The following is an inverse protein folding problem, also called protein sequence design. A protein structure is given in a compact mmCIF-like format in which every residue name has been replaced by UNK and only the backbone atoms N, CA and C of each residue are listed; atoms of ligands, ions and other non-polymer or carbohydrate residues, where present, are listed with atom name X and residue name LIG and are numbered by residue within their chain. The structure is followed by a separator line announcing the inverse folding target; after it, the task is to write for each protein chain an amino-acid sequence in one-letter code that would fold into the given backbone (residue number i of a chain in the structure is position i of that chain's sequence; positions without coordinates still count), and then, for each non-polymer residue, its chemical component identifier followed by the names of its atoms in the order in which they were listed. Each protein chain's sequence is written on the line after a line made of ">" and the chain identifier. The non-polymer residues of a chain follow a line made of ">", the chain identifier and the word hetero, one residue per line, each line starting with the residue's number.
data_IF_306233104734
#
_entry.id   IF_306233104734
#
_cell.length_a   1.000
_cell.length_b   1.000
_cell.length_c   1.000
_cell.angle_alpha   90.00
_cell.angle_beta   90.00
_cell.angle_gamma   90.00
#
_symmetry.space_group_name_H-M   'P 1'
#
loop_
_entity.id
_entity.type
_entity.pdbx_description
1 polymer ?
#
# COMPACT_ATOMS: atom_id res chain seq x y z
N UNK A 1 -33.18 3.71 -15.44
CA UNK A 1 -33.34 3.77 -14.17
C UNK A 1 -31.64 3.75 -13.37
N UNK A 2 -31.19 4.83 -12.62
CA UNK A 2 -30.17 4.79 -11.97
C UNK A 2 -30.03 4.51 -10.64
N UNK A 3 -29.26 4.17 -9.83
CA UNK A 3 -29.08 3.29 -8.41
C UNK A 3 -27.68 3.55 -7.83
N UNK A 4 -27.83 4.32 -6.82
CA UNK A 4 -26.22 4.24 -6.09
C UNK A 4 -26.30 3.18 -4.84
N UNK A 5 -25.56 2.30 -4.75
CA UNK A 5 -24.54 1.63 -3.98
C UNK A 5 -23.92 2.86 -3.30
N UNK A 6 -24.08 2.33 -1.36
CA UNK A 6 -22.93 2.89 -0.90
C UNK A 6 -22.15 1.44 -0.29
N UNK A 7 -21.01 1.18 -0.36
CA UNK A 7 -20.61 -0.44 0.08
C UNK A 7 -19.93 0.26 2.01
N UNK A 8 -20.67 0.10 2.52
CA UNK A 8 -19.94 -0.01 4.17
C UNK A 8 -19.09 -0.96 4.03
N UNK A 9 -17.63 -0.84 3.80
CA UNK A 9 -16.31 -1.74 3.74
C UNK A 9 -16.10 -2.23 5.00
N UNK A 10 -16.69 -1.81 6.03
CA UNK A 10 -16.62 -2.61 7.78
C UNK A 10 -18.02 -3.72 7.98
N UNK A 11 -18.93 -3.86 6.91
CA UNK A 11 -19.43 -4.64 6.90
C UNK A 11 -19.32 -5.73 6.04
N UNK A 12 -18.07 -5.74 5.09
CA UNK A 12 -17.96 -6.49 4.24
C UNK A 12 -16.49 -7.41 4.49
N UNK A 13 -16.24 -7.36 5.39
CA UNK A 13 -14.25 -7.66 5.42
C UNK A 13 -13.70 -8.13 6.63
N UNK A 14 -14.53 -9.50 7.30
CA UNK A 14 -13.74 -10.28 8.06
C UNK A 14 -12.08 -10.25 7.24
N UNK A 15 -11.57 -9.42 7.10
CA UNK A 15 -9.87 -9.79 6.56
C UNK A 15 -9.09 -9.77 7.27
N UNK A 16 -8.41 -11.36 7.36
CA UNK A 16 -7.58 -11.34 8.53
C UNK A 16 -6.17 -11.74 7.69
N UNK A 17 -5.03 -9.93 7.83
CA UNK A 17 -4.03 -9.78 7.10
C UNK A 17 -2.82 -10.85 7.14
N UNK A 18 -2.21 -11.45 6.42
CA UNK A 18 -1.25 -12.43 6.48
C UNK A 18 -0.07 -11.82 7.57
N UNK A 19 0.64 -13.10 8.94
CA UNK A 19 1.19 -12.92 9.69
C UNK A 19 2.02 -11.63 9.72
N UNK A 20 2.95 -11.94 8.51
CA UNK A 20 3.72 -10.63 8.32
C UNK A 20 3.32 -9.27 8.37
N UNK A 21 2.53 -9.12 7.72
CA UNK A 21 1.84 -7.90 6.99
C UNK A 21 1.26 -7.06 8.82
N UNK A 22 0.65 -8.25 9.86
CA UNK A 22 -0.01 -8.11 10.50
C UNK A 22 1.66 -8.00 12.10
N UNK A 23 2.71 -8.80 11.90
CA UNK A 23 3.68 -8.32 12.80
C UNK A 23 4.39 -6.51 12.27
N UNK A 24 4.68 -6.49 10.83
CA UNK A 24 4.80 -5.42 10.42
C UNK A 24 3.95 -4.16 10.60
N UNK A 25 3.13 -4.03 10.77
CA UNK A 25 2.10 -3.20 11.27
C UNK A 25 2.05 -2.67 12.49
N UNK A 26 1.67 -3.76 13.88
CA UNK A 26 2.11 -3.61 14.72
C UNK A 26 2.90 -2.86 15.30
N UNK A 27 4.49 -3.11 14.32
CA UNK A 27 6.47 -3.05 14.91
C UNK A 27 5.95 -1.21 14.82
N UNK A 28 5.47 -0.67 14.64
CA UNK A 28 5.33 0.76 15.08
C UNK A 28 4.60 1.85 14.49
N UNK A 29 4.74 2.91 14.50
CA UNK A 29 4.04 4.07 13.67
C UNK A 29 3.69 3.67 12.33
N UNK A 30 3.07 4.37 12.30
CA UNK A 30 1.35 4.00 10.63
C UNK A 30 2.57 3.85 9.88
N UNK A 31 2.51 3.35 8.77
CA UNK A 31 3.76 3.19 7.54
C UNK A 31 2.57 4.18 6.45
N UNK A 32 3.16 4.60 5.46
CA UNK A 32 2.83 4.92 4.05
C UNK A 32 2.59 3.83 3.07
N UNK A 33 0.87 3.88 2.53
CA UNK A 33 0.87 3.09 1.35
C UNK A 33 1.38 3.79 -0.18
N UNK A 34 1.94 2.95 -0.29
CA UNK A 34 2.72 3.77 -1.61
C UNK A 34 2.00 2.53 -2.78
N UNK A 35 0.93 2.82 -4.19
CA UNK A 35 -0.09 2.46 -4.92
C UNK A 35 0.33 3.23 -6.54
N UNK A 36 0.76 2.41 -7.58
CA UNK A 36 1.38 2.79 -8.52
C UNK A 36 -0.47 2.79 -9.68
N UNK A 37 -1.22 2.16 -9.15
CA UNK A 37 -2.44 1.67 -10.22
C UNK A 37 -2.38 1.36 -11.14
N UNK A 38 -2.75 1.80 -12.68
CA UNK A 38 -2.60 1.44 -13.92
C UNK A 38 -1.32 2.31 -14.66
N UNK A 39 -0.17 2.85 -14.06
CA UNK A 39 0.98 3.75 -14.79
C UNK A 39 1.49 2.64 -15.13
N UNK A 40 2.07 3.03 -16.74
CA UNK A 40 3.02 2.33 -17.38
C UNK A 40 4.31 3.55 -17.47
N UNK A 41 5.36 2.58 -16.44
CA UNK A 41 6.34 3.01 -16.18
C UNK A 41 7.40 2.25 -16.95
N UNK A 42 8.46 3.51 -17.34
CA UNK A 42 9.45 2.87 -18.10
C UNK A 42 10.56 2.26 -17.68
N UNK A 43 11.05 2.18 -16.55
CA UNK A 43 11.83 1.72 -15.46
C UNK A 43 11.07 1.50 -14.14
N UNK A 44 10.53 0.43 -13.61
CA UNK A 44 10.25 0.22 -12.69
C UNK A 44 10.54 -0.21 -11.42
N UNK A 45 12.17 -0.76 -11.70
CA UNK A 45 13.36 -0.91 -10.94
C UNK A 45 13.91 0.87 -10.07
N UNK A 46 13.82 1.41 -11.28
CA UNK A 46 14.37 2.80 -10.72
C UNK A 46 13.50 3.43 -10.32
N UNK A 47 12.07 3.32 -10.30
CA UNK A 47 11.19 3.79 -9.27
C UNK A 47 10.99 3.32 -8.20
N UNK A 48 11.22 2.29 -8.09
CA UNK A 48 11.24 1.20 -6.40
C UNK A 48 12.77 1.79 -5.84
N UNK A 49 13.53 2.05 -6.19
CA UNK A 49 15.03 2.38 -6.10
C UNK A 49 14.83 3.96 -5.81
N UNK A 50 14.57 4.59 -6.11
CA UNK A 50 13.92 5.79 -6.12
C UNK A 50 13.51 5.71 -4.53
N UNK A 51 11.82 5.43 -4.30
CA UNK A 51 11.15 5.08 -3.19
C UNK A 51 11.87 4.82 -1.86
N UNK A 52 12.98 3.73 -2.22
CA UNK A 52 13.50 2.80 -1.09
C UNK A 52 14.61 4.20 -0.50
N UNK A 53 14.93 5.12 -1.78
CA UNK A 53 15.78 6.24 -1.14
C UNK A 53 15.49 6.94 0.06
N UNK A 54 14.22 7.58 -0.61
CA UNK A 54 13.04 8.88 0.24
C UNK A 54 12.87 8.24 1.23
N UNK A 55 12.42 6.75 1.38
CA UNK A 55 12.06 6.24 2.99
C UNK A 55 13.46 6.22 3.55
N UNK A 56 14.64 5.87 3.46
CA UNK A 56 15.56 6.00 4.46
C UNK A 56 16.20 6.59 4.56
N UNK A 57 15.87 8.10 3.76
CA UNK A 57 16.46 9.71 4.02
C UNK A 57 14.70 10.26 5.39
N UNK A 58 14.11 9.84 5.15
CA UNK A 58 12.60 10.05 5.87
C UNK A 58 12.33 9.58 7.13
N UNK A 59 13.66 8.15 7.07
CA UNK A 59 12.89 7.37 8.42
C UNK A 59 11.60 6.50 8.23
N UNK A 60 10.95 6.65 7.30
CA UNK A 60 9.31 6.17 7.46
C UNK A 60 9.36 4.78 6.84
N UNK A 61 8.25 4.00 7.10
CA UNK A 61 7.96 2.96 6.98
C UNK A 61 6.69 2.89 5.94
N UNK A 62 7.19 1.79 4.97
CA UNK A 62 5.67 1.77 3.64
C UNK A 62 5.40 0.78 3.48
N UNK A 63 4.30 0.32 2.76
CA UNK A 63 4.11 -0.69 2.27
C UNK A 63 3.71 -0.54 0.48
N UNK A 64 4.50 -1.14 -0.10
CA UNK A 64 4.42 -0.99 -1.61
C UNK A 64 3.73 -2.24 -2.48
N UNK A 65 2.85 -1.99 -2.71
CA UNK A 65 1.82 -2.21 -3.70
C UNK A 65 2.29 -2.97 -5.33
N UNK A 66 2.70 -3.64 -5.22
CA UNK A 66 3.72 -4.32 -6.47
C UNK A 66 2.19 -4.47 -7.21
N UNK A 67 3.08 -4.38 -9.00
CA UNK A 67 1.52 -4.38 -9.96
C UNK A 67 1.89 -3.46 -10.63
N UNK A 68 3.04 -3.50 -11.38
CA UNK A 68 3.43 -3.48 -12.88
C UNK A 68 4.08 -4.41 -13.65
#
# INVERSE_FOLDING_TARGET
>A
VVGFINVELRKLTSYTPPEDLRAFLAAGPPPVYIGFGSLVVDDPNELTAMFMSALQRTGLRAIIQRGW
#
